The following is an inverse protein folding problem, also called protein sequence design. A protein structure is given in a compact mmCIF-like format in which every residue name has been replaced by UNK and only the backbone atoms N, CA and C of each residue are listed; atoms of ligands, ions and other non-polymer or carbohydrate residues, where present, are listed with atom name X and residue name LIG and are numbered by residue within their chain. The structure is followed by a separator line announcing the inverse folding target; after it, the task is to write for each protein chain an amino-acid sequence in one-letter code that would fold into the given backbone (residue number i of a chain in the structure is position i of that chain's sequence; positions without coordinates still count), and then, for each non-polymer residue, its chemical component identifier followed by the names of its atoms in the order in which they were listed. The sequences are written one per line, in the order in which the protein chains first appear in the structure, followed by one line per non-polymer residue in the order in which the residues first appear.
data_IF_426934964193
#
_entry.id   IF_426934964193
#
_cell.length_a   1.000
_cell.length_b   1.000
_cell.length_c   1.000
_cell.angle_alpha   90.00
_cell.angle_beta   90.00
_cell.angle_gamma   90.00
#
_symmetry.space_group_name_H-M   'P 1'
#
loop_
_entity.id
_entity.type
_entity.pdbx_description
1 polymer ?
#
# COMPACT_ATOMS: atom_id res chain seq x y z
N UNK A 1 17.33 16.92 -3.63
CA UNK A 1 16.12 17.10 -3.28
C UNK A 1 15.92 17.85 -2.27
N UNK A 2 14.93 19.09 -2.20
CA UNK A 2 14.24 19.57 -1.39
C UNK A 2 12.86 18.63 -0.68
N UNK A 3 12.79 18.68 0.38
CA UNK A 3 11.58 17.58 0.70
C UNK A 3 10.07 17.75 -0.23
N UNK A 4 10.12 18.94 -0.29
CA UNK A 4 8.91 20.04 -0.47
C UNK A 4 8.74 19.67 -2.25
N UNK A 5 9.74 19.23 -2.52
CA UNK A 5 9.73 19.00 -4.33
C UNK A 5 9.70 17.48 -4.68
N UNK A 6 9.87 16.66 -3.36
CA UNK A 6 9.66 15.09 -3.33
C UNK A 6 7.90 14.75 -3.12
N UNK A 7 7.78 15.33 -2.34
CA UNK A 7 5.97 15.77 -2.06
C UNK A 7 5.24 16.18 -3.66
N UNK A 8 5.63 17.53 -4.20
CA UNK A 8 4.86 17.23 -5.34
C UNK A 8 4.97 16.87 -6.29
N UNK A 9 6.36 16.24 -6.83
CA UNK A 9 6.34 14.88 -7.35
C UNK A 9 5.78 14.22 -7.55
N UNK A 10 6.10 13.33 -6.55
CA UNK A 10 5.18 12.42 -6.13
C UNK A 10 3.42 12.98 -6.26
N UNK A 11 2.71 13.52 -6.14
CA UNK A 11 1.57 13.48 -6.21
C UNK A 11 1.09 14.02 -7.15
N UNK A 12 1.92 14.70 -7.89
CA UNK A 12 1.24 15.33 -9.29
C UNK A 12 1.45 14.23 -10.02
N UNK A 13 2.72 13.25 -9.98
CA UNK A 13 2.67 11.44 -10.93
C UNK A 13 0.72 11.17 -10.88
N UNK A 14 0.51 10.90 -9.27
CA UNK A 14 -0.56 10.31 -9.10
C UNK A 14 -1.95 11.09 -9.51
N UNK A 15 -2.13 12.07 -9.43
CA UNK A 15 -2.79 13.47 -9.61
C UNK A 15 -3.01 12.75 -11.30
N UNK A 16 -2.13 12.86 -12.29
CA UNK A 16 -1.85 12.52 -13.41
C UNK A 16 -2.56 11.23 -14.38
N UNK A 17 -2.23 10.18 -13.24
CA UNK A 17 -2.94 8.71 -13.16
C UNK A 17 -4.34 8.82 -13.32
N UNK A 18 -4.67 9.50 -11.99
CA UNK A 18 -6.29 9.56 -11.79
C UNK A 18 -6.68 10.68 -12.63
N UNK A 19 -6.27 11.67 -12.96
CA UNK A 19 -7.43 12.53 -14.82
C UNK A 19 -7.48 11.31 -15.39
N UNK A 20 -6.40 10.52 -15.73
CA UNK A 20 -7.00 9.45 -17.02
C UNK A 20 -7.74 8.19 -16.38
N UNK A 21 -8.19 8.49 -15.56
CA UNK A 21 -9.40 7.55 -14.95
C UNK A 21 -8.79 6.15 -14.41
N UNK A 22 -7.61 5.83 -13.94
CA UNK A 22 -7.01 5.10 -13.28
C UNK A 22 -5.73 5.58 -12.25
N UNK A 23 -6.13 4.44 -11.07
CA UNK A 23 -5.46 4.67 -9.81
C UNK A 23 -4.27 4.27 -9.90
N UNK A 24 -3.06 4.55 -9.43
CA UNK A 24 -1.60 3.95 -10.04
C UNK A 24 -1.66 2.68 -8.88
N UNK A 25 -2.66 2.11 -8.18
CA UNK A 25 -2.64 0.86 -7.32
C UNK A 25 -3.49 -0.06 -7.54
N UNK A 26 -4.00 0.18 -8.46
CA UNK A 26 -5.62 -0.79 -9.36
C UNK A 26 -5.28 -1.30 -10.66
N UNK A 27 -4.41 -0.89 -11.14
CA UNK A 27 -4.10 -1.76 -12.29
C UNK A 27 -3.99 -3.17 -12.28
N UNK A 28 -4.96 -3.59 -13.12
CA UNK A 28 -4.75 -5.26 -13.29
C UNK A 28 -3.49 -5.26 -14.05
N UNK A 29 -2.48 -6.42 -13.62
CA UNK A 29 -1.33 -7.12 -13.76
C UNK A 29 -1.53 -7.97 -14.90
N UNK A 30 -1.65 -6.92 -15.98
CA UNK A 30 -1.39 -8.20 -17.63
C UNK A 30 0.14 -8.21 -18.08
N UNK A 31 0.41 -9.21 -17.72
CA UNK A 31 1.67 -10.14 -18.09
C UNK A 31 2.51 -9.79 -16.78
N UNK A 32 3.53 -11.12 -16.94
CA UNK A 32 4.53 -11.25 -16.58
C UNK A 32 4.43 -12.24 -14.66
N UNK A 33 5.56 -12.48 -14.78
CA UNK A 33 5.71 -12.93 -13.50
C UNK A 33 5.45 -12.30 -11.79
N UNK A 34 5.21 -10.84 -11.68
CA UNK A 34 4.88 -10.31 -10.75
C UNK A 34 3.60 -9.97 -10.18
N UNK A 35 2.67 -10.67 -10.63
CA UNK A 35 0.98 -10.27 -10.13
C UNK A 35 0.87 -10.09 -8.72
N UNK A 36 1.09 -8.67 -8.14
CA UNK A 36 0.16 -8.59 -6.93
C UNK A 36 1.35 -9.00 -5.48
N UNK A 37 2.59 -8.66 -6.09
CA UNK A 37 3.91 -8.68 -5.29
C UNK A 37 4.31 -7.13 -4.59
N UNK A 38 4.52 -7.14 -3.48
CA UNK A 38 4.54 -6.11 -2.47
C UNK A 38 5.97 -6.00 -3.27
N UNK A 39 6.86 -4.53 -3.63
CA UNK A 39 7.82 -4.11 -3.61
C UNK A 39 9.01 -4.47 -2.55
N UNK A 40 10.07 -5.40 -3.05
CA UNK A 40 10.86 -5.23 -1.57
C UNK A 40 11.97 -5.11 -1.94
N UNK A 41 12.84 -4.79 -0.91
CA UNK A 41 14.81 -5.07 -1.54
C UNK A 41 15.22 -6.04 -1.51
N UNK A 42 16.18 -6.46 -2.55
CA UNK A 42 16.30 -7.82 -3.57
C UNK A 42 17.25 -8.30 -2.45
N UNK A 43 18.25 -7.83 -1.42
CA UNK A 43 19.17 -7.81 -0.83
C UNK A 43 18.22 -8.49 0.69
N UNK A 44 17.66 -7.62 1.23
CA UNK A 44 17.22 -8.14 2.66
C UNK A 44 15.74 -8.71 2.61
N UNK A 45 14.97 -8.85 1.24
CA UNK A 45 13.42 -9.45 1.12
C UNK A 45 12.86 -8.33 2.21
N UNK A 46 13.14 -7.37 2.58
CA UNK A 46 11.86 -6.43 3.40
C UNK A 46 11.43 -5.84 2.54
N UNK A 47 10.25 -6.09 2.25
CA UNK A 47 9.19 -5.47 1.92
C UNK A 47 9.35 -3.76 1.95
N UNK A 48 8.76 -2.93 1.24
CA UNK A 48 8.59 -1.34 1.54
C UNK A 48 7.10 -1.23 1.92
N UNK A 49 6.88 -0.07 2.35
CA UNK A 49 5.89 0.59 2.91
C UNK A 49 5.43 1.74 2.96
N UNK A 50 3.68 2.16 3.10
CA UNK A 50 3.32 3.67 3.04
C UNK A 50 3.32 4.24 0.88
N UNK A 51 4.09 5.17 1.45
CA UNK A 51 3.64 5.80 -0.55
C UNK A 51 5.03 5.10 -1.16
N UNK A 52 5.74 4.73 -0.98
CA UNK A 52 6.59 3.95 -1.43
C UNK A 52 6.61 2.44 -2.47
N UNK A 53 5.51 2.05 -1.93
CA UNK A 53 4.35 1.03 -2.55
C UNK A 53 3.93 1.38 -3.87
N UNK A 54 2.78 2.15 -3.76
CA UNK A 54 2.56 2.87 -5.14
C UNK A 54 3.48 3.51 -5.75
N UNK A 55 4.83 4.17 -5.68
CA UNK A 55 5.86 4.61 -6.29
C UNK A 55 6.43 3.41 -7.29
N UNK A 56 6.78 2.86 -6.24
CA UNK A 56 7.40 1.49 -7.14
C UNK A 56 7.08 0.52 -8.00
N UNK A 57 5.41 0.42 -7.80
CA UNK A 57 4.66 -0.32 -8.76
C UNK A 57 4.48 0.45 -10.42
N UNK A 58 4.07 1.86 -9.72
CA UNK A 58 4.34 3.15 -11.08
C UNK A 58 5.34 3.05 -11.79
N UNK A 59 6.19 2.81 -10.95
CA UNK A 59 7.88 3.07 -11.82
C UNK A 59 7.84 1.49 -12.73
N UNK A 60 7.61 -0.02 -12.22
CA UNK A 60 7.94 -0.98 -12.15
C UNK A 60 7.21 -1.10 -13.90
N UNK A 61 5.37 -0.60 -13.56
CA UNK A 61 4.71 -0.67 -14.49
C UNK A 61 5.11 0.22 -15.65
N UNK A 62 5.52 1.63 -15.78
CA UNK A 62 6.15 2.51 -16.84
C UNK A 62 6.96 1.88 -17.40
N UNK A 63 7.79 1.05 -16.91
CA UNK A 63 9.49 1.03 -17.41
C UNK A 63 9.18 -0.64 -17.92
N UNK A 64 8.06 -1.11 -17.73
CA UNK A 64 7.67 -2.77 -18.00
C UNK A 64 8.70 -3.75 -17.39
N UNK A 65 9.29 -3.41 -16.24
CA UNK A 65 10.01 -4.15 -15.36
C UNK A 65 9.11 -5.49 -14.99
N UNK A 66 10.15 -6.40 -15.18
CA UNK A 66 9.18 -8.52 -15.12
C UNK A 66 9.47 -8.56 -13.37
N UNK A 67 9.87 -7.59 -12.04
CA UNK A 67 9.98 -7.88 -10.84
C UNK A 67 9.79 -6.47 -10.14
N UNK A 68 9.65 -6.64 -8.73
CA UNK A 68 9.12 -5.72 -7.70
C UNK A 68 10.33 -5.75 -7.46
N UNK A 69 11.43 -6.48 -7.40
CA UNK A 69 12.78 -6.47 -6.28
C UNK A 69 13.75 -4.79 -6.70
N UNK A 70 13.89 -4.46 -5.78
CA UNK A 70 14.96 -3.07 -5.58
C UNK A 70 15.91 -2.93 -5.09
N UNK A 71 16.61 -2.72 -5.41
CA UNK A 71 18.33 -2.05 -4.40
C UNK A 71 18.85 -0.81 -4.69
N UNK A 72 19.39 -0.67 -3.46
CA UNK A 72 19.96 0.59 -3.82
C UNK A 72 21.42 0.65 -4.66
N UNK A 73 22.20 1.87 -5.24
CA UNK A 73 23.20 1.66 -6.28
C UNK A 73 24.81 0.93 -4.96
N UNK A 74 24.45 1.24 -4.16
CA UNK A 74 25.48 0.98 -3.14
C UNK A 74 25.13 -0.73 -3.16
N UNK A 75 23.87 -1.42 -2.52
CA UNK A 75 23.70 -2.71 -2.60
C UNK A 75 24.37 -3.50 -3.67
N UNK A 76 24.05 -3.10 -4.89
CA UNK A 76 24.65 -3.52 -6.33
C UNK A 76 25.97 -3.56 -6.29
N UNK A 77 27.30 -2.50 -5.60
CA UNK A 77 28.23 -2.51 -5.66
C UNK A 77 28.66 -3.84 -4.78
N UNK A 78 28.19 -3.67 -3.68
CA UNK A 78 28.56 -4.71 -2.60
C UNK A 78 28.47 -5.84 -2.94
N UNK A 79 27.29 -6.13 -4.07
CA UNK A 79 27.21 -7.23 -4.82
C UNK A 79 28.06 -7.98 -5.57
N UNK A 80 29.18 -6.80 -5.88
CA UNK A 80 29.40 -7.08 -7.54
C UNK A 80 29.14 -7.06 -8.61
N UNK A 81 27.92 -6.15 -8.55
CA UNK A 81 26.84 -5.82 -9.36
C UNK A 81 26.73 -4.37 -10.09
N UNK A 82 26.46 -4.22 -11.27
CA UNK A 82 26.52 -2.59 -11.57
C UNK A 82 25.06 -2.47 -12.27
N UNK A 83 24.92 -0.95 -11.99
CA UNK A 83 24.25 -0.04 -12.51
C UNK A 83 23.99 -0.53 -13.99
N UNK A 84 23.30 -0.21 -14.75
CA UNK A 84 23.43 -0.09 -16.26
C UNK A 84 23.43 1.38 -16.40
N UNK A 85 24.72 1.28 -17.73
CA UNK A 85 24.94 2.92 -18.34
C UNK A 85 23.25 3.55 -18.73
N UNK A 86 23.03 4.72 -18.14
CA UNK A 86 22.39 5.81 -18.70
C UNK A 86 21.10 5.59 -18.22
N UNK A 87 20.94 4.29 -16.90
CA UNK A 87 19.95 3.95 -15.89
C UNK A 87 19.20 5.14 -15.10
N UNK A 88 18.12 5.81 -14.96
CA UNK A 88 17.90 6.56 -13.58
C UNK A 88 16.93 5.89 -12.45
N UNK A 89 17.37 5.43 -11.61
CA UNK A 89 16.83 5.35 -9.65
C UNK A 89 15.86 5.77 -9.41
N UNK A 90 14.52 4.90 -9.10
CA UNK A 90 13.33 5.25 -8.52
C UNK A 90 13.65 6.49 -7.51
N UNK A 91 13.40 7.37 -7.77
CA UNK A 91 13.08 8.14 -5.93
C UNK A 91 12.36 7.44 -5.18
N UNK A 92 12.41 7.31 -3.76
CA UNK A 92 11.71 6.72 -2.84
C UNK A 92 11.99 7.72 -1.52
N UNK A 93 11.36 7.52 -0.19
CA UNK A 93 11.30 8.03 0.81
C UNK A 93 11.20 7.80 1.99
N UNK A 94 12.14 7.65 2.93
CA UNK A 94 11.88 7.71 4.13
C UNK A 94 11.60 8.70 5.49
N UNK A 95 11.12 8.01 6.38
CA UNK A 95 10.98 9.39 7.83
C UNK A 95 11.77 8.50 8.92
N UNK A 96 13.11 9.59 9.16
CA UNK A 96 13.96 9.11 9.97
C UNK A 96 13.23 9.99 11.08
N UNK A 97 13.34 9.50 12.38
CA UNK A 97 13.17 10.49 13.51
C UNK A 97 14.65 10.51 13.87
N UNK A 98 14.59 12.00 14.15
CA UNK A 98 16.02 12.48 14.70
C UNK A 98 15.46 13.54 16.08
N UNK A 99 16.39 12.99 16.98
CA UNK A 99 15.81 13.83 18.22
C UNK A 99 17.04 15.17 17.92
N UNK A 100 16.37 16.58 18.38
CA UNK A 100 16.88 17.35 17.97
C UNK A 100 16.81 18.13 19.95
N UNK A 101 18.28 18.53 20.30
CA UNK A 101 18.41 19.34 21.88
C UNK A 101 18.26 20.55 21.28
N UNK A 102 17.11 20.74 22.10
CA UNK A 102 16.48 22.32 22.22
C UNK A 102 17.49 22.53 23.34
N UNK A 103 18.30 24.06 22.21
CA UNK A 103 19.35 24.80 23.28
C UNK A 103 19.06 25.33 24.07
N UNK A 104 19.56 25.36 25.55
CA UNK A 104 18.90 25.87 26.62
C UNK A 104 17.80 24.97 27.59
N UNK A 105 17.33 24.17 26.87
CA UNK A 105 16.25 23.23 28.13
C UNK A 105 16.81 22.05 27.50
N UNK A 106 16.97 20.88 28.73
CA UNK A 106 16.80 19.37 28.66
C UNK A 106 15.85 18.93 27.92
N UNK A 107 15.07 19.59 27.10
CA UNK A 107 13.75 18.58 26.44
C UNK A 107 14.27 18.15 25.03
N UNK A 108 14.20 17.23 24.78
CA UNK A 108 14.36 16.19 23.31
C UNK A 108 13.34 16.45 22.98
N UNK A 109 13.68 17.06 21.47
CA UNK A 109 12.07 17.04 20.63
C UNK A 109 12.83 16.08 19.84
N UNK A 110 11.58 14.98 19.37
CA UNK A 110 11.57 14.31 17.98
C UNK A 110 11.58 14.66 17.00
N UNK A 111 11.73 14.90 15.46
CA UNK A 111 11.43 15.65 14.76
C UNK A 111 11.37 14.60 13.75
N UNK A 112 11.05 14.33 12.84
CA UNK A 112 10.61 13.48 11.50
C UNK A 112 10.78 14.10 10.16
N UNK A 113 11.98 13.34 10.03
CA UNK A 113 12.61 14.02 8.92
C UNK A 113 12.50 13.16 7.76
N UNK A 114 12.10 13.56 7.00
CA UNK A 114 12.11 12.83 5.17
C UNK A 114 13.29 12.66 4.75
N UNK A 115 13.53 11.68 3.88
CA UNK A 115 14.92 11.94 3.07
C UNK A 115 14.35 10.94 1.94
N UNK A 116 15.10 11.69 0.86
CA UNK A 116 14.63 10.93 -0.61
C UNK A 116 16.13 9.56 -0.62
N UNK A 117 15.92 8.37 -1.46
CA UNK A 117 17.19 7.61 -1.59
C UNK A 117 16.66 7.40 -3.07
N UNK A 118 17.67 6.99 -4.16
CA UNK A 118 17.78 6.14 -5.49
C UNK A 118 17.62 4.89 -5.02
N UNK A 119 16.44 3.90 -5.60
CA UNK A 119 16.94 2.63 -5.67
C UNK A 119 16.36 2.49 -7.38
N UNK A 120 17.13 1.22 -7.44
CA UNK A 120 16.70 0.51 -9.09
C UNK A 120 16.37 -1.01 -8.82
N UNK A 121 15.91 -0.99 -9.94
CA UNK A 121 14.84 -2.33 -10.03
C UNK A 121 16.21 -3.27 -10.00
N UNK A 122 15.85 -4.30 -10.28
CA UNK A 122 17.15 -5.92 -10.90
C UNK A 122 17.47 -5.95 -12.32
N UNK A 123 15.99 -5.49 -12.98
CA UNK A 123 16.43 -5.41 -14.40
C UNK A 123 17.18 -4.16 -15.00
N UNK A 124 17.38 -3.44 -13.91
CA UNK A 124 18.48 -1.76 -14.37
C UNK A 124 19.88 -2.58 -13.66
N UNK A 125 20.23 -3.67 -13.22
CA UNK A 125 21.35 -4.30 -12.54
C UNK A 125 22.14 -5.42 -13.26
N UNK A 126 23.44 -5.14 -13.84
CA UNK A 126 24.06 -6.16 -14.69
C UNK A 126 24.85 -6.92 -13.31
N UNK A 127 24.82 -8.16 -13.69
CA UNK A 127 25.89 -8.54 -12.78
C UNK A 127 25.45 -9.26 -11.05
N UNK A 128 23.84 -8.76 -11.51
CA UNK A 128 23.10 -9.25 -9.89
C UNK A 128 22.36 -10.53 -10.52
N UNK A 129 22.67 -12.30 -9.60
CA UNK A 129 21.79 -12.75 -10.03
C UNK A 129 20.54 -12.41 -8.80
N UNK A 130 19.60 -11.92 -9.23
CA UNK A 130 18.69 -12.02 -8.28
C UNK A 130 18.51 -13.09 -7.93
N UNK A 131 17.64 -13.60 -6.58
CA UNK A 131 17.09 -15.03 -6.37
C UNK A 131 16.35 -14.83 -7.23
N UNK A 132 15.98 -16.39 -7.30
CA UNK A 132 14.68 -16.57 -8.87
C UNK A 132 13.51 -15.88 -8.18
N UNK A 133 12.91 -14.61 -8.45
CA UNK A 133 11.52 -14.53 -8.42
C UNK A 133 10.42 -15.54 -8.68
N UNK A 134 10.85 -16.49 -8.03
CA UNK A 134 9.78 -17.81 -8.09
C UNK A 134 8.58 -17.14 -7.86
N UNK A 135 7.94 -16.88 -8.77
CA UNK A 135 6.63 -15.95 -8.29
C UNK A 135 6.00 -16.97 -7.26
N UNK A 136 5.57 -16.15 -6.06
CA UNK A 136 5.31 -16.53 -4.70
C UNK A 136 4.27 -17.40 -5.21
N UNK A 137 4.34 -18.95 -4.74
CA UNK A 137 3.19 -19.52 -5.48
C UNK A 137 1.36 -18.90 -4.97
N UNK A 138 0.74 -19.34 -6.10
CA UNK A 138 -0.68 -18.34 -6.18
C UNK A 138 -1.13 -18.77 -4.35
N UNK A 139 -1.81 -17.90 -3.24
CA UNK A 139 -2.32 -17.98 -2.30
C UNK A 139 -3.30 -19.13 -2.67
N UNK A 140 -3.07 -20.20 -1.30
CA UNK A 140 -3.95 -21.14 -1.35
C UNK A 140 -5.60 -20.69 -1.46
N UNK A 141 -6.52 -21.31 -2.22
CA UNK A 141 -8.11 -21.08 -2.41
C UNK A 141 -8.16 -21.27 -0.97
N UNK A 142 -9.12 -20.03 -0.18
CA UNK A 142 -9.24 -19.54 0.73
C UNK A 142 -8.95 -18.45 1.71
N UNK A 143 -7.46 -18.41 1.37
CA UNK A 143 -6.57 -17.21 2.01
C UNK A 143 -7.02 -16.21 2.66
N UNK A 144 -7.88 -15.14 1.95
CA UNK A 144 -8.66 -13.95 2.41
C UNK A 144 -9.72 -14.73 3.49
N UNK A 145 -10.07 -15.84 3.15
CA UNK A 145 -10.98 -16.33 4.19
C UNK A 145 -10.36 -16.53 5.58
N UNK A 146 -9.57 -17.61 5.44
CA UNK A 146 -8.93 -17.29 6.67
C UNK A 146 -7.80 -16.52 7.33
N UNK A 147 -7.67 -15.36 6.84
CA UNK A 147 -6.52 -14.14 6.78
C UNK A 147 -7.89 -13.51 7.58
N UNK A 148 -9.65 -12.80 6.97
CA UNK A 148 -10.65 -12.60 7.79
C UNK A 148 -10.95 -13.25 9.03
N UNK A 149 -11.07 -14.78 9.22
CA UNK A 149 -11.72 -15.14 10.19
C UNK A 149 -10.51 -14.68 10.92
N UNK A 150 -9.74 -14.60 10.86
CA UNK A 150 -8.07 -14.41 12.06
C UNK A 150 -8.33 -13.19 13.08
N UNK A 151 -8.84 -11.89 12.19
CA UNK A 151 -9.11 -10.89 12.50
C UNK A 151 -10.05 -10.85 13.79
N UNK A 152 -11.39 -12.29 13.62
CA UNK A 152 -12.69 -12.26 14.46
C UNK A 152 -13.65 -10.86 14.72
N UNK A 153 -13.10 -10.38 12.88
CA UNK A 153 -14.08 -8.82 12.55
C UNK A 153 -15.59 -9.23 12.52
N UNK A 154 -16.71 -9.29 12.99
CA UNK A 154 -18.00 -9.43 12.73
C UNK A 154 -18.47 -9.20 11.41
N UNK A 155 -18.60 -10.00 10.13
CA UNK A 155 -18.99 -9.51 9.51
C UNK A 155 -20.00 -10.29 8.33
N UNK A 156 -20.91 -9.79 8.20
CA UNK A 156 -22.32 -10.18 7.71
C UNK A 156 -22.51 -10.07 6.69
N UNK A 157 -23.55 -11.07 6.29
CA UNK A 157 -23.95 -11.14 4.81
C UNK A 157 -25.34 -10.46 4.45
N UNK A 158 -26.05 -9.79 3.24
CA UNK A 158 -27.07 -9.27 2.85
C UNK A 158 -27.10 -7.90 2.56
N UNK A 159 -28.12 -7.43 1.91
CA UNK A 159 -28.08 -6.31 1.15
C UNK A 159 -27.29 -5.97 0.01
N UNK A 160 -27.24 -4.91 -0.76
CA UNK A 160 -26.84 -4.65 -2.11
C UNK A 160 -25.47 -4.29 -1.50
N UNK A 161 -25.27 -3.71 -0.94
CA UNK A 161 -23.85 -2.46 0.02
C UNK A 161 -22.77 -3.08 0.71
N UNK A 162 -21.69 -2.88 0.51
CA UNK A 162 -20.58 -2.85 1.54
C UNK A 162 -20.20 -1.93 2.45
N UNK A 163 -19.82 -2.17 3.36
CA UNK A 163 -19.52 -0.61 4.64
C UNK A 163 -19.40 -1.74 6.07
N UNK A 164 -18.53 -0.71 6.96
CA UNK A 164 -18.27 -0.57 8.16
C UNK A 164 -19.19 0.06 9.16
N UNK A 165 -19.34 -0.56 10.27
CA UNK A 165 -20.53 0.66 10.60
C UNK A 165 -19.66 0.51 12.53
N UNK A 166 -19.32 1.89 12.53
CA UNK A 166 -18.38 1.91 13.61
C UNK A 166 -19.15 1.75 15.07
N UNK A 167 -20.24 2.53 15.23
CA UNK A 167 -21.18 2.72 16.68
C UNK A 167 -21.27 1.39 16.63
N UNK A 168 -21.73 -0.43 16.04
CA UNK A 168 -21.83 -1.49 16.48
C UNK A 168 -20.63 -2.48 15.92
N UNK A 169 -19.59 -2.13 15.35
CA UNK A 169 -18.48 -3.21 15.24
C UNK A 169 -18.84 -3.98 14.09
N UNK A 170 -19.58 -4.29 13.36
CA UNK A 170 -19.75 -4.65 12.16
C UNK A 170 -19.64 -4.39 10.65
N UNK A 171 -19.24 -5.71 10.19
CA UNK A 171 -18.89 -5.76 8.47
C UNK A 171 -20.00 -5.78 7.87
N UNK A 172 -20.77 -5.01 7.10
CA UNK A 172 -21.74 -5.87 5.90
C UNK A 172 -21.00 -5.95 4.66
N UNK A 173 -21.62 -7.22 4.31
CA UNK A 173 -20.87 -7.68 2.89
C UNK A 173 -22.43 -8.00 2.40
N UNK A 174 -22.58 -7.64 0.26
CA UNK A 174 -23.47 -8.30 -0.25
C UNK A 174 -23.09 -9.91 -0.32
N UNK A 175 -24.12 -10.83 -0.76
CA UNK A 175 -24.16 -12.03 -0.69
C UNK A 175 -23.17 -12.40 -1.49
N UNK A 176 -21.85 -13.39 -1.41
CA UNK A 176 -20.93 -13.61 -2.54
C UNK A 176 -20.94 -14.18 -3.85
N UNK A 177 -22.07 -14.53 -4.20
CA UNK A 177 -22.74 -14.81 -5.16
C UNK A 177 -23.11 -13.60 -6.09
N UNK A 178 -23.54 -12.45 -5.65
CA UNK A 178 -24.04 -11.44 -6.15
C UNK A 178 -22.64 -10.61 -6.86
N UNK A 179 -21.63 -10.13 -6.44
CA UNK A 179 -20.71 -10.53 -6.86
C UNK A 179 -20.12 -10.92 -8.14
N UNK A 180 -19.58 -10.18 -9.67
CA UNK A 180 -19.28 -10.03 -10.65
C UNK A 180 -17.87 -11.37 -10.67
N UNK A 181 -16.61 -11.07 -9.56
CA UNK A 181 -16.23 -12.17 -9.16
C UNK A 181 -15.86 -12.55 -8.14
N UNK A 182 -14.91 -13.97 -7.76
CA UNK A 182 -14.81 -14.19 -6.18
C UNK A 182 -13.36 -12.95 -5.76
N UNK A 183 -12.46 -12.47 -6.86
CA UNK A 183 -11.70 -11.70 -6.38
C UNK A 183 -12.40 -10.40 -5.98
N UNK A 184 -13.16 -9.89 -6.72
CA UNK A 184 -13.89 -8.67 -6.37
C UNK A 184 -14.76 -8.73 -5.00
N UNK A 185 -15.15 -9.84 -4.56
CA UNK A 185 -15.64 -9.83 -3.34
C UNK A 185 -14.77 -10.17 -2.28
N UNK A 186 -13.42 -10.50 -2.90
CA UNK A 186 -11.94 -10.51 -1.57
C UNK A 186 -11.80 -9.40 -1.53
N UNK A 187 -11.10 -8.51 -2.26
CA UNK A 187 -10.94 -7.35 -2.51
C UNK A 187 -12.02 -6.22 -2.18
N UNK A 188 -13.22 -6.12 -1.68
CA UNK A 188 -14.20 -5.38 -1.52
C UNK A 188 -14.21 -5.98 0.54
N UNK A 189 -14.01 -7.02 0.29
CA UNK A 189 -13.68 -7.62 1.91
C UNK A 189 -12.83 -7.52 2.86
N UNK A 190 -11.55 -7.02 1.87
CA UNK A 190 -10.21 -6.30 2.26
C UNK A 190 -10.30 -4.73 2.93
N UNK A 191 -11.46 -4.14 2.01
CA UNK A 191 -11.33 -2.56 1.98
C UNK A 191 -12.17 -2.47 3.37
N UNK A 192 -12.92 -2.84 3.62
CA UNK A 192 -13.97 -3.19 4.88
C UNK A 192 -12.89 -3.86 5.66
N UNK A 193 -12.49 -4.31 5.80
CA UNK A 193 -11.66 -4.32 6.99
C UNK A 193 -10.33 -3.45 7.22
N UNK A 194 -10.35 -3.59 6.33
CA UNK A 194 -9.17 -1.61 6.27
C UNK A 194 -9.84 -0.47 7.40
N UNK A 195 -10.88 -0.08 6.78
CA UNK A 195 -12.48 0.68 7.85
C UNK A 195 -12.22 -0.02 8.96
N UNK A 196 -13.00 -1.15 9.17
CA UNK A 196 -12.76 -2.22 10.70
C UNK A 196 -11.61 -1.48 11.75
N UNK A 197 -10.32 -1.74 11.09
CA UNK A 197 -9.58 -1.94 11.48
C UNK A 197 -8.68 -0.02 12.00
N UNK A 198 -9.65 0.66 11.58
CA UNK A 198 -9.97 2.18 11.90
C UNK A 198 -10.53 2.63 13.20
N UNK A 199 -11.06 1.62 13.33
CA UNK A 199 -12.09 1.71 15.41
C UNK A 199 -11.30 2.19 16.01
N UNK A 200 -12.32 3.05 16.83
CA UNK A 200 -11.76 3.23 18.18
C UNK A 200 -10.90 2.65 19.37
N UNK A 201 -10.78 1.26 19.20
CA UNK A 201 -10.73 0.01 19.88
C UNK A 201 -9.12 -0.03 19.04
N UNK A 202 -8.75 0.00 17.94
CA UNK A 202 -8.11 -0.56 17.09
C UNK A 202 -6.77 0.77 16.89
N UNK A 203 -6.86 1.22 15.92
CA UNK A 203 -6.01 2.16 14.93
C UNK A 203 -6.50 3.55 15.27
N UNK A 204 -7.90 3.87 15.57
CA UNK A 204 -8.16 5.15 16.07
C UNK A 204 -8.11 6.15 15.01
N UNK A 205 -8.29 5.74 13.88
CA UNK A 205 -8.85 6.47 12.77
C UNK A 205 -10.10 7.32 13.18
N UNK A 206 -9.82 8.49 12.33
CA UNK A 206 -11.59 9.53 12.48
C UNK A 206 -12.47 8.92 11.00
N UNK A 207 -13.15 8.17 11.53
CA UNK A 207 -14.39 7.03 10.64
C UNK A 207 -15.61 7.99 10.80
N UNK A 208 -15.98 9.02 11.53
CA UNK A 208 -17.04 9.96 11.68
C UNK A 208 -17.24 10.91 10.87
N UNK A 209 -16.62 10.75 9.67
CA UNK A 209 -16.93 11.83 8.57
C UNK A 209 -18.02 11.67 7.55
N UNK A 210 -18.69 12.81 7.41
CA UNK A 210 -19.64 13.03 6.54
C UNK A 210 -19.32 12.41 5.29
N UNK A 211 -20.31 12.26 4.47
CA UNK A 211 -20.00 11.96 2.93
C UNK A 211 -19.92 12.86 2.36
N UNK A 212 -18.95 12.70 1.10
CA UNK A 212 -18.32 13.90 0.04
C UNK A 212 -17.39 15.10 1.04
N UNK A 213 -16.92 14.90 2.38
CA UNK A 213 -15.77 15.76 2.52
C UNK A 213 -14.79 15.44 2.38
N UNK A 214 -13.86 16.01 2.48
CA UNK A 214 -12.71 15.91 2.05
C UNK A 214 -11.81 14.67 3.23
N UNK A 215 -12.51 14.72 4.54
CA UNK A 215 -12.08 13.68 5.51
C UNK A 215 -12.39 12.64 4.96
N UNK A 216 -13.55 12.53 4.83
CA UNK A 216 -14.12 11.30 4.07
C UNK A 216 -13.32 10.83 2.95
N UNK A 217 -12.83 11.07 1.97
CA UNK A 217 -12.30 10.82 0.81
C UNK A 217 -11.10 10.69 1.29
N UNK A 218 -10.35 11.23 2.16
CA UNK A 218 -9.03 10.84 3.08
C UNK A 218 -8.95 9.57 3.52
N UNK A 219 -10.06 8.92 3.83
CA UNK A 219 -10.43 7.78 4.64
C UNK A 219 -10.75 6.45 3.84
N UNK A 220 -11.39 7.27 2.42
CA UNK A 220 -11.68 5.83 1.40
C UNK A 220 -10.23 5.67 0.72
N UNK A 221 -9.40 6.95 0.83
CA UNK A 221 -8.11 6.72 -0.20
C UNK A 221 -6.99 5.81 0.80
N UNK A 222 -7.24 5.63 2.15
CA UNK A 222 -6.51 4.84 3.29
C UNK A 222 -7.45 3.39 2.85
N UNK A 223 -8.46 2.85 3.10
CA UNK A 223 -9.42 1.89 2.45
C UNK A 223 -8.76 1.53 1.38
N UNK A 224 -8.59 2.35 0.53
CA UNK A 224 -8.29 1.62 -0.78
C UNK A 224 -6.90 1.09 -1.03
N UNK A 225 -5.85 2.45 -0.59
CA UNK A 225 -4.44 1.68 -0.56
C UNK A 225 -4.34 0.25 0.26
N UNK A 226 -5.11 0.70 1.70
CA UNK A 226 -4.83 -0.71 2.53
C UNK A 226 -5.23 -1.66 1.91
N UNK A 227 -6.50 -1.81 1.24
CA UNK A 227 -6.91 -3.00 0.84
C UNK A 227 -6.16 -3.66 -0.74
N UNK A 228 -4.98 -2.37 -1.53
CA UNK A 228 -4.62 -2.89 -2.81
C UNK A 228 -3.27 -3.75 -2.23
N UNK A 229 -2.46 -3.62 -0.82
CA UNK A 229 -1.05 -3.33 -0.58
C UNK A 229 -1.91 -5.44 0.38
N UNK A 230 -3.12 -5.48 1.16
CA UNK A 230 -3.38 -6.64 1.04
C UNK A 230 -3.38 -7.60 0.12
N UNK A 231 -4.51 -6.66 -1.03
CA UNK A 231 -4.28 -7.89 -2.17
C UNK A 231 -2.73 -8.19 -2.54
N UNK A 232 -2.31 -7.08 -2.35
CA UNK A 232 -1.05 -7.64 -2.88
C UNK A 232 -0.13 -8.68 -2.24
N UNK A 233 -0.06 -8.59 -0.80
CA UNK A 233 0.37 -9.48 -0.27
C UNK A 233 -0.44 -11.08 -0.17
N UNK A 234 -1.99 -11.14 -0.09
CA UNK A 234 -2.69 -12.24 -0.09
C UNK A 234 -2.81 -12.97 -1.95
N UNK A 235 -1.96 -12.29 -2.46
CA UNK A 235 -2.18 -12.33 -3.98
C UNK A 235 -3.63 -12.81 -4.84
N UNK A 236 -4.21 -11.71 -4.33
CA UNK A 236 -5.56 -11.25 -4.72
C UNK A 236 -5.61 -10.33 -5.86
N UNK A 237 -5.88 -11.22 -7.01
CA UNK A 237 -6.22 -10.06 -8.64
C UNK A 237 -7.50 -9.16 -8.31
N UNK A 238 -7.57 -8.27 -7.64
CA UNK A 238 -9.03 -8.18 -7.52
C UNK A 238 -8.82 -6.35 -8.09
N UNK A 239 -9.78 -5.84 -8.73
CA UNK A 239 -10.21 -4.78 -8.96
C UNK A 239 -11.30 -4.12 -7.58
N UNK A 240 -10.70 -3.25 -7.74
CA UNK A 240 -11.41 -2.39 -6.55
C UNK A 240 -12.28 -1.08 -7.67
N UNK A 241 -13.39 -1.06 -7.75
CA UNK A 241 -13.94 -0.01 -8.21
C UNK A 241 -13.82 1.36 -7.63
N UNK A 242 -13.13 2.15 -8.23
CA UNK A 242 -12.70 3.74 -7.60
C UNK A 242 -13.26 4.50 -8.21
N UNK A 243 -14.22 4.32 -9.37
CA UNK A 243 -15.17 5.26 -10.36
C UNK A 243 -15.92 6.71 -9.65
N UNK A 244 -16.51 6.27 -8.45
CA UNK A 244 -16.85 6.90 -7.74
C UNK A 244 -16.33 8.10 -6.60
N UNK A 245 -15.11 8.09 -6.44
CA UNK A 245 -14.23 8.65 -5.68
C UNK A 245 -12.82 9.58 -6.10
N UNK A 246 -12.56 9.17 -7.66
CA UNK A 246 -11.74 9.35 -8.44
C UNK A 246 -11.85 11.37 -8.14
N UNK A 247 -12.68 12.07 -8.64
CA UNK A 247 -13.09 13.25 -8.06
C UNK A 247 -12.64 14.06 -7.00
N UNK A 248 -13.09 12.97 -6.58
CA UNK A 248 -12.74 13.64 -4.20
C UNK A 248 -11.54 13.33 -4.41
N UNK A 249 -10.64 12.62 -4.27
CA UNK A 249 -9.41 12.60 -4.37
C UNK A 249 -8.38 13.16 -4.93
N UNK A 250 -8.91 13.60 -6.41
CA UNK A 250 -8.05 14.81 -7.05
C UNK A 250 -8.60 16.06 -6.13
N UNK A 251 -9.61 16.40 -5.72
CA UNK A 251 -10.08 17.67 -4.80
C UNK A 251 -9.12 17.66 -4.03
N UNK A 252 -9.00 16.66 -2.98
CA UNK A 252 -8.03 16.37 -2.16
C UNK A 252 -6.43 16.81 -2.21
N UNK A 253 -6.59 15.73 -3.44
CA UNK A 253 -4.93 15.87 -3.43
C UNK A 253 -4.27 17.18 -4.04
N UNK A 254 -4.92 18.31 -4.85
CA UNK A 254 -4.26 18.85 -5.42
C UNK A 254 -4.27 20.04 -4.17
N UNK A 255 -5.12 20.33 -3.37
CA UNK A 255 -5.33 20.89 -2.08
C UNK A 255 -4.28 20.51 -1.05
N UNK A 256 -4.13 19.60 -0.99
CA UNK A 256 -2.34 19.09 0.00
C UNK A 256 -1.66 17.56 -0.29
N UNK A 257 -0.61 17.94 -0.97
CA UNK A 257 0.28 17.49 -1.87
C UNK A 257 0.80 16.51 -0.59
N UNK A 258 0.62 16.55 0.43
CA UNK A 258 0.99 15.37 1.64
C UNK A 258 -0.23 14.42 1.84
N UNK A 259 -1.59 14.35 1.37
CA UNK A 259 -2.61 14.06 1.85
C UNK A 259 -2.39 12.22 1.49
N UNK A 260 -1.70 12.29 -0.14
CA UNK A 260 -1.38 10.59 -0.05
C UNK A 260 -0.15 10.09 0.87
N UNK A 261 0.87 10.68 1.14
CA UNK A 261 1.70 10.68 1.80
C UNK A 261 1.21 9.93 3.13
N UNK A 262 0.09 10.76 3.73
CA UNK A 262 -0.22 10.58 5.01
C UNK A 262 -1.33 8.97 4.61
N UNK A 263 -2.24 9.29 3.51
CA UNK A 263 -3.14 7.74 3.44
C UNK A 263 -2.44 6.96 3.44
N UNK A 264 -1.18 6.67 2.41
CA UNK A 264 -0.60 5.28 2.73
C UNK A 264 0.39 4.71 3.52
N UNK A 265 0.60 5.59 4.39
CA UNK A 265 1.35 5.62 5.80
C UNK A 265 -0.04 4.74 6.79
N UNK A 266 -0.74 5.53 6.87
CA UNK A 266 -2.31 4.70 7.56
C UNK A 266 -2.48 3.72 6.47
N UNK A 267 -2.72 3.55 6.07
CA UNK A 267 -2.99 2.06 4.74
C UNK A 267 -2.09 0.70 5.20
N UNK A 268 -0.77 1.40 5.18
CA UNK A 268 0.65 0.22 5.64
C UNK A 268 0.04 0.13 6.85
N UNK A 269 -0.30 0.98 8.12
CA UNK A 269 -0.19 0.61 9.15
C UNK A 269 -1.44 0.10 9.88
N UNK A 270 -2.64 -0.09 8.66
CA UNK A 270 -3.85 -0.63 8.51
C UNK A 270 -3.35 -2.07 8.28
N UNK A 271 -2.62 -2.34 7.17
CA UNK A 271 -2.07 -3.76 6.47
C UNK A 271 -1.61 -4.19 7.72
N UNK A 272 -0.05 -3.88 8.45
CA UNK A 272 0.25 -4.49 9.67
C UNK A 272 -0.41 -5.29 10.38
N UNK A 273 -1.33 -4.34 10.91
CA UNK A 273 -2.05 -4.14 11.87
C UNK A 273 -3.09 -5.59 11.70
N UNK A 274 -3.48 -6.06 10.52
CA UNK A 274 -4.71 -6.83 10.23
C UNK A 274 -3.74 -8.27 9.51
N UNK A 275 -2.81 -8.04 9.23
CA UNK A 275 -1.36 -9.39 9.40
C UNK A 275 -0.66 -9.80 10.23
N UNK A 276 -0.87 -9.08 11.47
CA UNK A 276 -0.46 -9.24 12.68
C UNK A 276 -1.30 -10.42 13.17
N UNK A 277 -2.74 -11.18 12.94
CA UNK A 277 -3.37 -11.75 13.55
C UNK A 277 -3.08 -13.20 12.61
N UNK A 278 -3.11 -13.19 11.67
CA UNK A 278 -1.87 -14.68 10.84
C UNK A 278 -1.44 -14.80 11.65
N UNK A 279 -0.55 -14.07 11.71
CA UNK A 279 1.00 -14.46 12.01
C UNK A 279 1.26 -14.88 13.46
N UNK A 280 0.20 -14.29 14.17
CA UNK A 280 -0.39 -14.91 15.74
C UNK A 280 -0.69 -16.22 15.51
N UNK A 281 -1.55 -16.73 14.74
CA UNK A 281 -2.46 -17.97 14.31
C UNK A 281 -1.21 -19.21 14.13
N UNK A 282 -0.15 -18.87 12.95
CA UNK A 282 0.64 -19.37 12.82
C UNK A 282 2.07 -19.85 13.79
N UNK A 283 2.20 -19.17 14.63
CA UNK A 283 2.85 -19.10 15.66
C UNK A 283 2.33 -19.94 16.68
N UNK A 284 1.07 -19.63 16.72
CA UNK A 284 0.76 -20.85 17.99
C UNK A 284 0.02 -22.05 17.52
N UNK A 285 0.47 -22.47 15.87
CA UNK A 285 0.27 -23.63 15.22
C UNK A 285 1.27 -24.57 15.34
N UNK A 286 2.30 -24.36 15.69
CA UNK A 286 4.21 -24.79 15.95
C UNK A 286 4.40 -25.06 16.95
#
# INVERSE_FOLDING_TARGET
MKIAAVYEAVTRSIIAELEQGAAPWVKPWKGGNCIGILPANAITGRCYSGINIPILWHAADVHGYPTNAWLTFKQALDKGAHVKKGEKGTQIVFTKRVTVEKGDTDEEKQISMLRAFAVFNVAQVDGFDAPDAAAAPPPPAGAVIEFAAATGADIRHGGDKAFFVPSVDFIVLPDPESFESVEYYHATKLHELVHWSGHKTRLDRDLNNRFGTNAYAAEELVAELGAAFLCAHLGVQGQLRHAGYIDSWLSLLKKDERAIFTAASKASAAADYLRAFSEQEEEAAE
#
